data_IF_962073518163
#
_entry.id   IF_962073518163
#
_cell.length_a   1.000
_cell.length_b   1.000
_cell.length_c   1.000
_cell.angle_alpha   90.00
_cell.angle_beta   90.00
_cell.angle_gamma   90.00
#
_symmetry.space_group_name_H-M   'P 1'
#
loop_
_entity.id
_entity.type
_entity.pdbx_description
1 polymer ?
#
# COMPACT_ATOMS: atom_id res chain seq x y z
N UNK A 1 -10.82 4.56 -47.15
CA UNK A 1 -11.27 5.07 -45.76
C UNK A 1 -11.49 3.89 -45.07
N UNK A 2 -10.74 3.34 -43.95
CA UNK A 2 -10.99 2.27 -43.61
C UNK A 2 -12.61 2.80 -42.31
N UNK A 3 -13.18 2.07 -42.37
CA UNK A 3 -14.37 2.47 -41.11
C UNK A 3 -13.61 1.70 -39.84
N UNK A 4 -13.53 2.60 -39.11
CA UNK A 4 -13.93 2.23 -37.52
C UNK A 4 -14.50 1.02 -36.60
N UNK A 5 -13.31 0.08 -36.81
CA UNK A 5 -14.30 -1.04 -35.42
C UNK A 5 -14.88 -0.43 -34.42
N UNK A 6 -16.29 -0.16 -33.94
CA UNK A 6 -16.69 0.67 -33.14
C UNK A 6 -16.56 -0.50 -31.75
N UNK A 7 -16.11 -0.39 -30.75
CA UNK A 7 -16.22 -0.78 -29.53
C UNK A 7 -17.35 -1.11 -28.81
N UNK A 8 -17.97 -2.65 -29.40
CA UNK A 8 -19.10 -3.12 -28.78
C UNK A 8 -18.81 -3.31 -26.93
N UNK A 9 -19.85 -2.73 -26.29
CA UNK A 9 -19.64 -2.90 -25.24
C UNK A 9 -20.39 -3.97 -24.76
N UNK A 10 -19.74 -4.97 -23.58
CA UNK A 10 -20.46 -6.10 -23.45
C UNK A 10 -22.18 -5.95 -22.82
N UNK A 11 -22.79 -5.83 -23.82
CA UNK A 11 -24.62 -6.17 -23.17
C UNK A 11 -24.40 -7.21 -22.39
N UNK A 12 -24.80 -6.79 -21.15
CA UNK A 12 -25.20 -7.66 -20.11
C UNK A 12 -23.51 -8.14 -19.95
N UNK A 13 -23.52 -7.87 -18.58
CA UNK A 13 -22.41 -8.53 -17.24
C UNK A 13 -23.63 -8.69 -16.13
N UNK A 14 -24.08 -9.09 -16.55
CA UNK A 14 -25.18 -9.23 -14.74
C UNK A 14 -24.14 -10.02 -13.74
N UNK A 15 -23.75 -9.41 -12.43
CA UNK A 15 -23.20 -9.96 -11.46
C UNK A 15 -23.61 -11.41 -11.07
N UNK A 16 -22.88 -12.48 -10.07
CA UNK A 16 -23.30 -13.54 -10.34
C UNK A 16 -24.01 -13.61 -8.49
N UNK A 17 -24.97 -14.62 -8.53
CA UNK A 17 -25.60 -14.76 -7.42
C UNK A 17 -24.69 -14.30 -6.14
N UNK A 18 -23.19 -15.22 -5.78
CA UNK A 18 -22.64 -14.87 -5.40
C UNK A 18 -21.61 -13.26 -5.41
N UNK A 19 -21.78 -12.85 -6.12
CA UNK A 19 -21.16 -11.19 -6.14
C UNK A 19 -22.19 -10.47 -5.17
N UNK A 20 -23.28 -10.70 -5.69
CA UNK A 20 -24.68 -9.95 -4.91
C UNK A 20 -24.48 -10.48 -3.18
N UNK A 21 -24.62 -11.69 -2.74
CA UNK A 21 -23.99 -12.07 -1.47
C UNK A 21 -22.44 -11.43 -0.88
N UNK A 22 -21.90 -11.34 -1.28
CA UNK A 22 -20.52 -10.46 -0.64
C UNK A 22 -20.73 -9.30 -0.92
N UNK A 23 -21.32 -7.97 -1.50
CA UNK A 23 -21.82 -7.14 -1.43
C UNK A 23 -22.76 -6.44 -0.05
N UNK A 24 -23.93 -7.54 0.11
CA UNK A 24 -24.24 -7.68 1.10
C UNK A 24 -23.72 -7.69 2.54
N UNK A 25 -23.01 -9.04 2.54
CA UNK A 25 -21.83 -8.96 3.42
C UNK A 25 -21.34 -7.68 4.17
N UNK A 26 -20.48 -6.90 2.62
CA UNK A 26 -19.55 -6.37 2.83
C UNK A 26 -20.63 -4.69 3.68
N UNK A 27 -21.93 -4.66 3.31
CA UNK A 27 -22.70 -3.77 3.19
C UNK A 27 -23.18 -4.02 5.03
N UNK A 28 -23.17 -5.26 5.25
CA UNK A 28 -23.79 -5.69 6.96
C UNK A 28 -22.66 -5.35 7.67
N UNK A 29 -21.73 -5.36 6.85
CA UNK A 29 -20.22 -4.95 7.89
C UNK A 29 -20.04 -3.37 7.83
N UNK A 30 -19.95 -2.62 6.82
CA UNK A 30 -20.01 -1.25 6.87
C UNK A 30 -20.95 -0.44 8.09
N UNK A 31 -22.58 -1.58 7.62
CA UNK A 31 -23.31 -1.07 9.21
C UNK A 31 -22.75 -1.15 10.78
N UNK A 32 -22.23 -1.76 11.04
CA UNK A 32 -22.06 -2.33 12.30
C UNK A 32 -22.79 -3.83 12.58
N UNK A 33 -23.23 -4.50 11.69
CA UNK A 33 -24.38 -5.51 12.03
C UNK A 33 -23.48 -7.10 12.04
N UNK A 34 -22.21 -7.14 11.54
CA UNK A 34 -21.29 -7.74 11.56
C UNK A 34 -19.57 -7.62 11.75
N UNK A 35 -18.87 -8.62 12.20
CA UNK A 35 -17.72 -7.99 12.74
C UNK A 35 -17.00 -9.21 12.32
N UNK A 36 -17.13 -10.41 11.41
CA UNK A 36 -16.43 -11.13 10.60
C UNK A 36 -15.66 -10.83 9.90
N UNK A 37 -15.40 -9.60 9.45
CA UNK A 37 -14.05 -8.61 8.38
C UNK A 37 -14.40 -7.39 8.67
N UNK A 38 -13.17 -6.91 8.11
CA UNK A 38 -13.02 -5.31 8.10
C UNK A 38 -13.96 -4.58 7.37
N UNK A 39 -14.45 -3.67 8.20
CA UNK A 39 -15.34 -2.67 7.23
C UNK A 39 -14.35 -2.03 5.38
N UNK A 40 -15.45 -1.63 5.21
CA UNK A 40 -14.59 -0.89 3.93
C UNK A 40 -14.17 0.33 4.12
N UNK A 41 -14.10 1.42 5.30
CA UNK A 41 -13.59 2.50 5.86
C UNK A 41 -12.22 1.39 6.25
N UNK A 42 -11.89 0.52 7.36
CA UNK A 42 -10.90 -0.23 8.11
C UNK A 42 -9.95 -0.47 6.96
N UNK A 43 -10.53 -0.84 6.28
CA UNK A 43 -10.02 -1.85 4.86
C UNK A 43 -8.91 -0.36 3.82
N UNK A 44 -9.49 0.99 3.85
CA UNK A 44 -9.35 2.01 3.48
C UNK A 44 -7.96 2.70 4.03
N UNK A 45 -7.95 3.06 5.62
CA UNK A 45 -7.37 3.57 6.60
C UNK A 45 -5.97 1.98 6.69
N UNK A 46 -6.20 1.08 6.62
CA UNK A 46 -5.18 -0.18 6.92
C UNK A 46 -4.35 0.31 5.34
N UNK A 47 -4.82 -0.06 4.30
CA UNK A 47 -4.17 0.28 3.16
C UNK A 47 -3.00 1.60 2.89
N UNK A 48 -3.52 2.72 3.68
CA UNK A 48 -3.46 4.20 3.74
C UNK A 48 -2.35 3.98 4.66
N UNK A 49 -2.36 3.79 5.72
CA UNK A 49 -1.62 3.44 6.73
C UNK A 49 0.11 2.28 6.59
N UNK A 50 -0.45 1.49 5.70
CA UNK A 50 0.63 0.73 5.75
C UNK A 50 1.60 1.23 3.99
N UNK A 51 0.99 1.96 3.66
CA UNK A 51 1.81 3.36 2.72
C UNK A 51 2.70 3.80 3.19
N UNK A 52 2.13 4.84 3.94
CA UNK A 52 2.93 5.75 5.57
C UNK A 52 4.13 5.04 5.81
N UNK A 53 3.69 4.04 6.23
CA UNK A 53 4.77 2.92 7.12
C UNK A 53 5.68 2.75 6.28
N UNK A 54 5.91 2.15 4.52
CA UNK A 54 7.10 2.06 3.86
C UNK A 54 7.55 3.38 3.40
N UNK A 55 6.97 4.45 3.53
CA UNK A 55 7.41 5.68 2.94
C UNK A 55 8.40 5.86 4.37
N UNK A 56 7.80 6.20 5.40
CA UNK A 56 8.85 6.57 6.43
C UNK A 56 9.82 6.01 6.94
N UNK A 57 9.49 4.61 6.67
CA UNK A 57 10.81 3.11 6.87
C UNK A 57 12.51 3.57 5.71
N UNK A 58 11.65 3.95 4.48
CA UNK A 58 12.61 4.44 3.45
C UNK A 58 13.28 5.83 3.87
N UNK A 59 12.43 6.68 4.16
CA UNK A 59 13.13 7.86 4.48
C UNK A 59 13.91 7.60 5.77
N UNK A 60 13.88 7.01 7.06
CA UNK A 60 14.40 6.58 7.99
C UNK A 60 15.86 6.17 7.22
N UNK A 61 16.06 4.61 6.53
CA UNK A 61 16.87 4.23 6.02
C UNK A 61 17.48 5.24 4.86
N UNK A 62 17.09 6.24 4.14
CA UNK A 62 17.95 7.26 3.39
C UNK A 62 18.81 8.03 4.12
N UNK A 63 17.90 8.40 5.92
CA UNK A 63 18.67 9.39 6.69
C UNK A 63 19.50 8.49 7.31
N UNK A 64 19.15 7.61 7.59
CA UNK A 64 20.72 6.39 8.22
C UNK A 64 21.92 6.52 7.75
N UNK A 65 21.64 6.22 6.15
CA UNK A 65 22.81 5.79 5.36
C UNK A 65 23.71 7.07 4.88
N UNK A 66 22.41 7.92 5.27
CA UNK A 66 23.55 10.16 5.16
C UNK A 66 24.09 10.11 6.98
N UNK A 67 24.03 9.65 7.26
CA UNK A 67 24.06 10.02 8.60
C UNK A 67 25.79 9.39 8.98
N UNK A 68 25.49 8.20 8.68
CA UNK A 68 26.61 6.84 8.43
C UNK A 68 27.66 7.43 7.41
N UNK A 69 27.21 8.33 6.64
CA UNK A 69 28.02 8.65 5.49
C UNK A 69 28.88 9.85 5.87
N UNK A 70 28.11 10.66 6.33
CA UNK A 70 28.74 11.93 7.13
C UNK A 70 29.38 11.76 8.50
N UNK A 71 29.06 10.67 9.12
CA UNK A 71 29.87 10.48 10.31
C UNK A 71 31.40 9.71 10.43
N UNK A 72 31.29 9.42 9.08
CA UNK A 72 32.86 8.80 8.15
C UNK A 72 33.82 9.78 7.87
N UNK A 73 32.86 11.18 7.35
CA UNK A 73 33.82 11.68 6.40
C UNK A 73 33.96 13.06 7.05
N UNK A 74 32.98 13.12 8.63
CA UNK A 74 33.70 14.35 9.79
C UNK A 74 34.87 14.01 10.72
N UNK A 75 35.44 12.81 10.30
CA UNK A 75 36.70 12.28 11.33
C UNK A 75 35.93 12.07 12.35
N UNK A 76 34.60 11.81 12.66
CA UNK A 76 34.05 11.72 14.30
C UNK A 76 34.22 10.05 14.77
N UNK A 77 34.29 9.11 13.77
CA UNK A 77 34.98 8.06 14.04
C UNK A 77 36.58 7.76 14.01
N UNK A 78 37.14 8.06 14.99
CA UNK A 78 38.80 7.71 14.84
C UNK A 78 38.97 6.71 14.25
N UNK A 79 39.49 6.80 12.96
CA UNK A 79 40.39 5.78 12.31
C UNK A 79 41.08 4.84 13.16
N UNK A 80 40.37 3.46 13.27
CA UNK A 80 41.18 2.37 13.96
C UNK A 80 42.39 1.59 13.31
N UNK A 81 43.30 2.75 13.78
CA UNK A 81 44.69 2.19 12.95
C UNK A 81 45.58 0.70 13.40
N UNK A 82 45.19 0.41 12.24
CA UNK A 82 46.60 -1.19 12.20
C UNK A 82 47.46 -1.01 13.51
N UNK A 83 46.89 -2.44 13.88
CA UNK A 83 47.76 -2.58 14.78
C UNK A 83 48.86 -3.70 14.05
N UNK A 84 50.48 -3.43 14.04
CA UNK A 84 51.23 -4.22 13.16
C UNK A 84 51.53 -5.47 14.59
#
# INVERSE_FOLDING_TARGET
MPAGRRKTWPRNSNPTAQTIYNWVAQADRDAGKRHDGLSTAERQELTHLRRELRQVKMERDILAKAAAWFARETGTVPDKGSNS
#
